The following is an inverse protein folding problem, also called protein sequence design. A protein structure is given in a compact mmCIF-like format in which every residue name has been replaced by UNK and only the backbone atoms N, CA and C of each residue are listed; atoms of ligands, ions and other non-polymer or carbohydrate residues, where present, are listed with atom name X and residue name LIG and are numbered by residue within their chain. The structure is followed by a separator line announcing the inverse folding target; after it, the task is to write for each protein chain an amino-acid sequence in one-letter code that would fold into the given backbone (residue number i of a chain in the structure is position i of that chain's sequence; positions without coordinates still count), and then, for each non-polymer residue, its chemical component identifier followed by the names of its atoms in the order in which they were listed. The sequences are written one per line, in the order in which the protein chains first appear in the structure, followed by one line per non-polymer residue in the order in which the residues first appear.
data_IF_850912451921
#
_entry.id   IF_850912451921
#
_cell.length_a   1.000
_cell.length_b   1.000
_cell.length_c   1.000
_cell.angle_alpha   90.00
_cell.angle_beta   90.00
_cell.angle_gamma   90.00
#
_symmetry.space_group_name_H-M   'P 1'
#
loop_
_entity.id
_entity.type
_entity.pdbx_description
1 polymer ?
#
# COMPACT_ATOMS: atom_id res chain seq x y z
N UNK A 1 -18.13 -2.40 -16.77
CA UNK A 1 -19.35 -2.17 -16.40
C UNK A 1 -19.13 -1.00 -15.20
N UNK A 2 -20.56 -0.10 -14.94
CA UNK A 2 -20.46 0.45 -14.21
C UNK A 2 -20.88 -0.40 -12.72
N UNK A 3 -20.19 0.06 -11.75
CA UNK A 3 -20.86 -0.42 -10.11
C UNK A 3 -21.85 0.73 -9.67
N UNK A 4 -22.85 0.14 -8.90
CA UNK A 4 -23.66 0.31 -8.13
C UNK A 4 -23.43 1.05 -6.51
N UNK A 5 -21.91 0.56 -6.14
CA UNK A 5 -21.58 0.98 -5.33
C UNK A 5 -21.58 2.14 -4.99
N UNK A 6 -22.44 2.71 -3.37
CA UNK A 6 -22.43 3.79 -2.38
C UNK A 6 -21.73 4.87 -2.75
N UNK A 7 -21.51 5.90 -3.43
CA UNK A 7 -20.99 7.10 -3.82
C UNK A 7 -21.03 8.15 -2.36
N UNK A 8 -20.24 7.91 -2.07
CA UNK A 8 -20.24 9.17 -0.69
C UNK A 8 -19.17 10.55 -1.29
N UNK A 9 -19.47 11.90 -1.22
CA UNK A 9 -18.79 12.77 -1.92
C UNK A 9 -18.20 12.37 -3.37
N UNK A 10 -16.84 13.08 -3.16
CA UNK A 10 -16.89 12.89 -5.26
C UNK A 10 -15.78 11.54 -5.25
N UNK A 11 -15.07 11.05 -4.50
CA UNK A 11 -14.19 10.11 -5.07
C UNK A 11 -14.04 8.70 -3.93
N UNK A 12 -14.92 9.06 -3.21
CA UNK A 12 -15.26 7.51 -2.07
C UNK A 12 -16.03 6.63 -2.40
N UNK A 13 -16.20 5.70 -2.69
CA UNK A 13 -17.68 4.51 -2.18
C UNK A 13 -17.35 3.49 -1.00
N UNK A 14 -18.74 3.29 -1.24
CA UNK A 14 -18.46 2.12 0.16
C UNK A 14 -19.18 1.00 -0.49
N UNK A 15 -18.40 -0.23 -0.23
CA UNK A 15 -18.24 -1.59 -1.16
C UNK A 15 -19.04 -2.31 0.02
N UNK A 16 -19.85 -3.11 -0.43
CA UNK A 16 -20.03 -4.66 0.15
C UNK A 16 -21.00 -6.07 -0.56
N UNK A 17 -20.71 -7.03 -0.12
CA UNK A 17 -20.87 -8.01 -0.10
C UNK A 17 -22.02 -8.11 -1.66
N UNK A 18 -22.86 -7.38 -1.55
CA UNK A 18 -23.98 -7.39 -2.23
C UNK A 18 -24.12 -6.16 -3.52
N UNK A 19 -22.54 -5.57 -3.24
CA UNK A 19 -22.51 -4.33 -4.49
C UNK A 19 -22.30 -4.84 -5.78
N UNK A 20 -23.31 -4.38 -6.92
CA UNK A 20 -22.58 -4.95 -8.20
C UNK A 20 -21.79 -4.28 -8.84
N UNK A 21 -20.90 -4.65 -9.80
CA UNK A 21 -19.65 -4.03 -10.63
C UNK A 21 -19.07 -5.03 -12.23
N UNK A 22 -18.26 -4.74 -12.27
CA UNK A 22 -17.98 -5.63 -13.00
C UNK A 22 -16.85 -6.96 -12.63
N UNK A 23 -17.77 -7.82 -13.64
CA UNK A 23 -17.39 -9.78 -13.23
C UNK A 23 -15.73 -9.66 -13.42
N UNK A 24 -15.19 -9.27 -14.22
CA UNK A 24 -14.21 -10.02 -14.48
C UNK A 24 -12.83 -9.29 -13.50
N UNK A 25 -13.06 -8.07 -12.61
CA UNK A 25 -11.72 -7.72 -11.70
C UNK A 25 -13.07 -6.86 -10.63
N UNK A 26 -13.15 -6.91 -9.15
CA UNK A 26 -13.73 -6.32 -8.47
C UNK A 26 -13.04 -6.82 -7.24
N UNK A 27 -11.89 -6.96 -6.47
CA UNK A 27 -11.38 -7.48 -5.26
C UNK A 27 -11.73 -7.15 -4.23
N UNK A 28 -12.41 -5.65 -4.45
CA UNK A 28 -12.55 -4.99 -3.02
C UNK A 28 -14.18 -5.81 -2.49
N UNK A 29 -14.96 -5.87 -3.86
CA UNK A 29 -16.51 -6.70 -3.17
C UNK A 29 -15.84 -8.63 -2.91
N UNK A 30 -15.50 -8.54 -3.17
CA UNK A 30 -15.21 -10.06 -2.72
C UNK A 30 -14.42 -9.85 -1.19
N UNK A 31 -13.47 -9.30 -1.19
CA UNK A 31 -12.97 -9.35 0.42
C UNK A 31 -13.98 -8.85 1.01
N UNK A 32 -15.64 -7.91 0.41
CA UNK A 32 -16.26 -7.57 1.23
C UNK A 32 -17.09 -8.73 1.77
N UNK A 33 -17.29 -9.50 0.66
CA UNK A 33 -18.42 -10.48 0.30
C UNK A 33 -17.44 -11.65 1.93
N UNK A 34 -16.32 -12.26 1.53
CA UNK A 34 -15.36 -12.80 2.63
C UNK A 34 -15.75 -12.37 3.43
N UNK A 35 -15.17 -11.27 4.54
CA UNK A 35 -15.29 -10.86 5.27
C UNK A 35 -16.78 -10.71 6.40
N UNK A 36 -17.96 -10.80 5.22
CA UNK A 36 -19.31 -10.93 5.66
C UNK A 36 -19.79 -11.94 5.75
N UNK A 37 -19.00 -13.49 5.26
CA UNK A 37 -19.08 -14.52 5.56
C UNK A 37 -18.16 -14.81 6.52
N UNK A 38 -17.38 -14.53 7.00
CA UNK A 38 -16.67 -15.00 8.48
C UNK A 38 -17.43 -13.89 9.53
N UNK A 39 -18.67 -12.91 9.24
CA UNK A 39 -18.96 -12.59 10.19
C UNK A 39 -18.51 -11.36 11.28
N UNK A 40 -17.56 -10.85 10.21
CA UNK A 40 -16.42 -9.88 10.26
C UNK A 40 -17.01 -8.56 9.97
N UNK A 41 -17.62 -7.71 11.38
CA UNK A 41 -18.33 -6.63 10.63
C UNK A 41 -17.49 -5.34 10.12
N UNK A 42 -17.27 -5.28 9.23
CA UNK A 42 -16.77 -4.23 8.70
C UNK A 42 -17.14 -3.65 7.38
N UNK A 43 -16.70 -2.55 6.54
CA UNK A 43 -17.23 -1.66 5.44
C UNK A 43 -15.56 -1.53 4.91
N UNK A 44 -16.11 -1.81 3.25
CA UNK A 44 -14.79 -1.76 2.61
C UNK A 44 -15.36 -0.58 1.92
N UNK A 45 -14.23 0.50 2.12
CA UNK A 45 -14.24 1.97 0.94
C UNK A 45 -13.58 1.82 0.32
N UNK A 46 -13.50 2.69 -1.18
CA UNK A 46 -12.73 2.71 -2.04
C UNK A 46 -13.16 3.67 -2.95
N UNK A 47 -11.34 4.30 -2.79
CA UNK A 47 -11.29 5.92 -3.26
C UNK A 47 -11.18 5.51 -4.77
N UNK A 48 -12.08 6.22 -5.68
CA UNK A 48 -10.98 6.55 -7.05
C UNK A 48 -9.94 7.38 -7.47
N UNK A 49 -9.10 6.86 -8.30
CA UNK A 49 -7.96 7.16 -8.44
C UNK A 49 -7.82 8.83 -9.03
N UNK A 50 -7.25 9.55 -8.05
CA UNK A 50 -7.40 11.06 -8.32
C UNK A 50 -6.33 11.66 -7.36
N UNK A 51 -6.52 13.20 -7.75
CA UNK A 51 -5.23 13.98 -6.82
C UNK A 51 -4.98 14.06 -5.04
N UNK A 52 -4.54 15.12 -4.76
CA UNK A 52 -4.61 14.92 -3.54
C UNK A 52 -5.72 15.67 -2.60
N UNK A 53 -6.05 17.08 -3.30
CA UNK A 53 -7.48 17.35 -2.91
C UNK A 53 -8.88 16.65 -2.43
N UNK A 54 -8.92 15.56 -3.99
CA UNK A 54 -10.21 15.20 -3.77
C UNK A 54 -9.69 13.49 -2.82
N UNK A 55 -8.88 13.15 -2.64
CA UNK A 55 -8.14 12.37 -1.90
C UNK A 55 -8.39 12.70 -0.22
N UNK A 56 -7.75 14.06 0.35
CA UNK A 56 -8.15 14.77 1.37
C UNK A 56 -9.55 14.87 1.79
N UNK A 57 -10.93 15.04 0.40
CA UNK A 57 -12.09 15.11 0.93
C UNK A 57 -12.94 13.85 1.19
N UNK A 58 -12.30 13.00 0.65
CA UNK A 58 -12.43 11.24 0.77
C UNK A 58 -12.02 11.29 2.46
N UNK A 59 -10.81 11.09 3.08
CA UNK A 59 -10.24 10.75 4.05
C UNK A 59 -11.30 11.61 5.48
N UNK A 60 -11.53 13.29 4.67
CA UNK A 60 -12.53 13.55 5.91
C UNK A 60 -13.70 13.35 5.83
N UNK A 61 -14.51 12.88 4.74
CA UNK A 61 -15.77 12.13 5.23
C UNK A 61 -15.67 11.09 5.50
N UNK A 62 -14.51 9.90 5.18
CA UNK A 62 -14.41 8.77 6.03
C UNK A 62 -14.33 8.86 7.58
N UNK A 63 -13.72 9.92 7.97
CA UNK A 63 -14.03 10.48 9.73
C UNK A 63 -14.98 11.00 9.99
N UNK A 64 -15.54 11.15 9.23
CA UNK A 64 -17.23 11.74 9.43
C UNK A 64 -17.98 10.36 9.53
N UNK A 65 -18.06 9.80 9.02
CA UNK A 65 -18.79 8.61 8.55
C UNK A 65 -18.55 7.33 9.54
N UNK A 66 -16.72 7.16 10.14
CA UNK A 66 -16.68 5.87 10.51
C UNK A 66 -16.65 6.49 12.03
N UNK A 67 -16.01 7.52 12.05
CA UNK A 67 -15.31 7.88 13.86
C UNK A 67 -14.70 7.15 14.51
N UNK A 68 -13.13 6.92 13.78
CA UNK A 68 -12.44 5.88 14.52
C UNK A 68 -11.27 6.31 15.66
N UNK A 69 -11.52 5.20 16.28
CA UNK A 69 -10.41 5.44 17.02
C UNK A 69 -8.69 5.58 16.78
N UNK A 70 -8.49 5.07 15.96
CA UNK A 70 -7.34 4.80 15.38
C UNK A 70 -7.37 4.64 13.76
N UNK A 71 -6.26 5.11 13.08
CA UNK A 71 -6.07 5.53 11.58
C UNK A 71 -5.06 4.65 11.49
N UNK A 72 -4.80 3.36 10.46
CA UNK A 72 -3.84 2.67 10.01
C UNK A 72 -3.71 2.55 8.66
N UNK A 73 -2.78 3.38 7.89
CA UNK A 73 -2.35 3.05 6.85
C UNK A 73 -1.12 2.04 6.28
N UNK A 74 -1.68 0.95 5.30
CA UNK A 74 -1.43 -0.06 5.08
C UNK A 74 -0.73 -0.19 3.68
N UNK A 75 0.33 -0.65 3.41
CA UNK A 75 1.28 -0.79 2.20
C UNK A 75 2.03 -2.10 1.84
N UNK A 76 1.55 -2.49 0.47
CA UNK A 76 2.39 -4.13 0.58
C UNK A 76 3.68 -3.96 0.01
N UNK A 77 3.64 -2.72 -0.36
CA UNK A 77 5.31 -2.25 -0.84
C UNK A 77 6.10 -1.91 0.14
N UNK A 78 7.40 -1.05 0.11
CA UNK A 78 8.47 -0.21 1.14
C UNK A 78 8.16 1.27 0.83
N UNK A 79 7.73 1.42 -0.36
CA UNK A 79 8.08 2.75 -1.31
C UNK A 79 7.66 3.73 -0.94
N UNK A 80 6.11 3.91 -0.15
CA UNK A 80 5.66 4.92 0.59
C UNK A 80 6.40 5.36 1.56
N UNK A 81 8.28 4.64 2.40
CA UNK A 81 9.28 5.58 2.98
C UNK A 81 9.96 6.43 1.60
N UNK A 82 10.23 6.42 0.34
CA UNK A 82 10.25 7.29 -0.58
C UNK A 82 10.68 8.61 -0.31
N UNK A 83 11.36 9.24 -0.02
CA UNK A 83 11.12 10.81 0.43
C UNK A 83 11.56 11.75 -1.40
N UNK A 84 12.09 11.22 -1.73
CA UNK A 84 11.78 12.08 -3.24
C UNK A 84 13.25 11.94 -3.60
N UNK A 85 14.71 11.76 -2.95
CA UNK A 85 15.93 12.24 -3.61
C UNK A 85 16.52 10.51 -3.92
N UNK A 86 15.88 9.71 -3.63
CA UNK A 86 16.19 8.41 -3.61
C UNK A 86 16.41 7.65 -5.57
N UNK A 87 17.17 7.02 -5.65
CA UNK A 87 17.67 6.65 -7.15
C UNK A 87 16.72 6.03 -7.52
N UNK A 88 15.83 5.34 -6.90
CA UNK A 88 14.10 5.10 -7.47
C UNK A 88 12.73 5.15 -6.29
N UNK A 89 11.91 5.30 -6.74
CA UNK A 89 11.00 5.63 -5.57
C UNK A 89 9.39 4.53 -5.61
N UNK A 90 9.94 4.25 -6.52
CA UNK A 90 9.30 2.82 -6.49
C UNK A 90 7.59 3.61 -7.22
N UNK A 91 6.31 3.13 -7.26
CA UNK A 91 4.94 4.01 -7.36
C UNK A 91 4.46 4.86 -6.25
N UNK A 92 4.89 5.86 -6.11
CA UNK A 92 4.90 6.78 -5.21
C UNK A 92 3.16 7.32 -5.00
N UNK A 93 2.57 7.66 -6.51
CA UNK A 93 1.76 8.38 -6.92
C UNK A 93 0.92 8.05 -5.67
N UNK A 94 0.21 6.95 -5.68
CA UNK A 94 -0.41 6.14 -5.00
C UNK A 94 -0.33 7.07 -3.82
N UNK A 95 0.58 6.20 -2.98
CA UNK A 95 1.00 5.81 -2.02
C UNK A 95 1.53 7.24 -1.00
N UNK A 96 1.31 7.88 -1.30
CA UNK A 96 1.98 9.65 -0.93
C UNK A 96 0.95 10.58 -1.24
N UNK A 97 0.07 10.17 -1.92
CA UNK A 97 -1.40 10.81 -2.40
C UNK A 97 -2.08 10.16 -0.70
N UNK A 98 -2.33 9.17 -0.84
CA UNK A 98 -3.37 8.50 0.43
C UNK A 98 -2.46 8.63 1.72
N UNK A 99 -0.96 8.95 2.18
CA UNK A 99 -0.09 9.12 3.25
C UNK A 99 -0.71 10.75 3.21
N UNK A 100 -0.10 11.70 2.56
CA UNK A 100 -0.69 12.94 2.88
C UNK A 100 -2.13 13.66 3.49
N UNK A 101 -3.16 12.54 2.51
CA UNK A 101 -4.64 12.81 2.71
C UNK A 101 -4.79 12.59 4.54
N UNK A 102 -4.42 10.96 4.56
CA UNK A 102 -3.99 10.39 5.72
C UNK A 102 -3.46 11.63 7.13
N UNK A 103 -2.43 12.49 6.51
CA UNK A 103 -1.88 12.82 7.83
C UNK A 103 -2.67 13.74 8.63
N UNK A 104 -4.04 14.67 7.67
CA UNK A 104 -4.58 15.53 7.98
C UNK A 104 -5.92 14.82 8.96
N UNK A 105 -6.18 13.30 9.37
CA UNK A 105 -6.83 12.67 9.97
C UNK A 105 -6.85 13.18 11.42
N UNK A 106 -7.97 13.31 12.06
CA UNK A 106 -7.92 14.34 13.72
C UNK A 106 -8.16 13.05 14.49
N UNK A 107 -7.04 12.31 14.18
CA UNK A 107 -7.52 10.87 15.42
C UNK A 107 -5.95 10.56 16.19
N UNK A 108 -5.91 10.40 17.43
CA UNK A 108 -4.63 10.57 18.42
C UNK A 108 -4.01 9.57 17.90
N UNK A 109 -4.61 8.18 17.35
CA UNK A 109 -3.47 7.23 17.09
C UNK A 109 -3.30 7.40 15.62
N UNK A 110 -2.14 7.69 14.64
CA UNK A 110 -2.10 7.44 13.07
C UNK A 110 -0.92 6.52 12.98
N UNK A 111 -1.02 5.22 12.63
CA UNK A 111 0.18 4.40 12.04
C UNK A 111 0.37 4.31 10.62
N UNK A 112 1.54 4.05 10.08
CA UNK A 112 1.83 3.22 8.71
C UNK A 112 2.24 2.24 9.15
N UNK A 113 1.93 1.11 8.57
CA UNK A 113 2.86 -0.10 8.42
C UNK A 113 2.91 -0.37 7.06
N UNK A 114 4.16 -1.07 6.55
CA UNK A 114 4.64 -1.30 5.49
C UNK A 114 5.01 -2.82 4.99
N UNK A 115 4.88 -3.87 4.35
CA UNK A 115 5.35 -5.29 4.16
C UNK A 115 6.24 -5.27 2.79
N UNK A 116 6.60 -6.86 2.76
CA UNK A 116 6.70 -6.82 1.37
C UNK A 116 8.48 -6.70 0.97
N UNK A 117 9.14 -6.31 1.78
CA UNK A 117 10.59 -5.81 1.81
C UNK A 117 11.51 -6.29 0.37
N UNK A 118 11.95 -5.85 -0.31
CA UNK A 118 12.12 -5.86 -1.53
C UNK A 118 11.15 -6.20 -2.60
N UNK A 119 9.55 -6.02 -2.78
CA UNK A 119 9.36 -6.55 -3.75
C UNK A 119 9.34 -5.14 -4.94
N UNK A 120 9.06 -4.01 -4.38
CA UNK A 120 9.50 -2.52 -5.31
C UNK A 120 10.73 -2.55 -5.91
N UNK A 121 11.55 -3.19 -6.02
CA UNK A 121 13.08 -4.08 -6.16
C UNK A 121 12.49 -3.40 -8.19
N UNK A 122 11.35 -4.45 -7.99
CA UNK A 122 10.84 -4.49 -9.91
C UNK A 122 10.95 -2.77 -10.15
N UNK A 123 10.26 -1.94 -9.22
CA UNK A 123 9.67 -0.50 -9.69
C UNK A 123 10.79 0.64 -9.15
N UNK A 124 12.20 0.39 -8.72
CA UNK A 124 13.41 0.92 -9.06
C UNK A 124 13.77 1.08 -7.54
N UNK A 125 13.28 0.74 -6.48
CA UNK A 125 13.21 0.71 -4.97
C UNK A 125 14.65 0.31 -4.63
N UNK A 126 15.45 0.51 -4.01
CA UNK A 126 16.88 -0.30 -3.55
C UNK A 126 16.68 -0.40 -2.10
N UNK A 127 17.08 -1.44 -1.37
CA UNK A 127 16.59 -1.87 0.18
C UNK A 127 17.79 -1.40 0.70
N UNK A 128 18.95 -0.87 0.34
CA UNK A 128 19.85 0.45 1.04
C UNK A 128 19.20 1.43 1.40
N UNK A 129 18.47 1.95 0.17
CA UNK A 129 17.33 3.40 0.64
C UNK A 129 16.44 3.08 1.32
N UNK A 130 15.35 2.02 1.71
CA UNK A 130 14.59 1.63 2.56
C UNK A 130 15.27 1.69 3.74
N UNK A 131 16.03 0.76 3.79
CA UNK A 131 16.85 0.73 5.29
C UNK A 131 17.83 2.14 6.00
N UNK A 132 18.08 3.19 5.16
CA UNK A 132 18.30 4.38 5.56
C UNK A 132 17.27 5.18 5.85
N UNK A 133 16.10 4.87 4.85
CA UNK A 133 14.97 5.99 5.55
C UNK A 133 14.42 5.41 6.93
N UNK A 134 14.46 3.94 7.17
CA UNK A 134 14.24 3.58 8.09
C UNK A 134 15.22 4.01 9.29
N UNK A 135 16.37 4.13 9.43
CA UNK A 135 17.56 4.33 9.91
C UNK A 135 16.72 5.76 10.42
N UNK A 136 16.69 6.55 9.86
CA UNK A 136 16.07 7.99 9.82
C UNK A 136 15.03 8.73 10.44
N UNK A 137 13.78 7.39 10.14
CA UNK A 137 12.25 7.51 11.66
C UNK A 137 13.25 6.82 12.71
N UNK A 138 13.84 5.89 13.20
CA UNK A 138 14.68 5.27 14.16
C UNK A 138 15.42 6.48 14.91
N UNK A 139 15.76 7.05 14.24
CA UNK A 139 16.48 8.34 15.22
C UNK A 139 15.79 9.55 15.01
N UNK A 140 14.41 10.06 14.84
CA UNK A 140 13.29 10.98 14.70
C UNK A 140 12.30 9.88 15.86
N UNK A 141 12.66 8.63 16.06
CA UNK A 141 11.68 8.36 17.25
C UNK A 141 10.43 7.47 17.21
N UNK A 142 10.23 7.94 15.53
CA UNK A 142 9.04 7.37 14.79
C UNK A 142 9.17 5.53 14.29
N UNK A 143 10.19 5.17 14.55
CA UNK A 143 10.02 3.90 14.09
C UNK A 143 9.89 2.92 15.72
N UNK A 144 8.20 2.26 15.09
CA UNK A 144 7.74 1.63 16.72
C UNK A 144 7.90 -0.03 16.54
N UNK A 145 8.84 -0.57 15.51
CA UNK A 145 9.34 -1.59 15.72
C UNK A 145 8.28 -2.24 14.54
N UNK A 146 8.70 -4.01 14.61
CA UNK A 146 8.75 -4.83 13.17
C UNK A 146 8.39 -6.33 14.07
N UNK A 147 6.87 -6.73 13.70
CA UNK A 147 6.80 -8.16 13.48
C UNK A 147 6.48 -9.01 12.26
N UNK A 148 6.40 -10.19 12.72
CA UNK A 148 6.48 -11.23 11.35
C UNK A 148 5.57 -11.73 11.56
N UNK A 149 4.62 -11.58 9.82
CA UNK A 149 3.59 -13.09 9.66
C UNK A 149 4.63 -14.04 9.63
N UNK A 150 4.27 -14.77 10.53
CA UNK A 150 4.80 -16.40 10.69
C UNK A 150 3.51 -17.12 10.53
N UNK A 151 3.76 -18.38 9.74
CA UNK A 151 2.50 -19.27 9.49
C UNK A 151 1.54 -19.18 10.72
N UNK A 152 2.50 -19.32 12.27
CA UNK A 152 1.38 -20.02 13.81
C UNK A 152 1.05 -18.36 14.18
N UNK A 153 1.23 -17.28 13.31
CA UNK A 153 1.33 -15.62 14.36
C UNK A 153 -0.80 -15.90 13.72
N UNK A 154 -1.34 -14.98 15.03
CA UNK A 154 -2.81 -14.64 14.49
C UNK A 154 -3.40 -13.96 13.36
N UNK A 155 -4.24 -14.17 12.54
CA UNK A 155 -4.55 -13.74 11.71
C UNK A 155 -4.08 -14.13 10.35
N UNK A 156 -2.51 -14.52 10.32
CA UNK A 156 -2.35 -15.08 8.89
C UNK A 156 -2.81 -16.43 8.43
N UNK A 157 -3.58 -17.24 8.87
CA UNK A 157 -4.71 -18.14 8.15
C UNK A 157 -5.65 -17.40 7.74
N UNK A 158 -6.27 -16.47 8.34
CA UNK A 158 -7.33 -15.80 7.91
C UNK A 158 -6.70 -14.61 6.64
N UNK A 159 -5.68 -14.32 6.68
CA UNK A 159 -5.06 -13.51 5.21
C UNK A 159 -4.81 -14.57 4.57
N UNK A 160 -4.18 -15.76 4.33
CA UNK A 160 -4.44 -16.53 3.13
C UNK A 160 -5.43 -17.14 2.77
N UNK A 161 -7.00 -17.03 3.58
CA UNK A 161 -8.10 -17.97 2.95
C UNK A 161 -9.04 -16.53 2.28
N UNK A 162 -8.32 -15.31 2.86
CA UNK A 162 -9.19 -14.22 2.04
C UNK A 162 -8.13 -14.04 0.87
N UNK A 163 -7.25 -14.28 0.71
CA UNK A 163 -6.24 -14.20 -0.58
C UNK A 163 -6.50 -15.21 -1.73
N UNK A 164 -7.10 -16.56 -1.01
CA UNK A 164 -7.21 -16.87 -1.85
C UNK A 164 -8.71 -17.43 -2.43
N UNK A 165 -9.39 -17.11 -1.39
CA UNK A 165 -11.26 -16.18 -1.47
C UNK A 165 -11.09 -15.48 -3.18
N UNK A 166 -10.34 -14.44 -2.57
CA UNK A 166 -10.43 -13.41 -4.11
C UNK A 166 -9.70 -13.57 -5.03
N UNK A 167 -8.73 -14.55 -5.13
CA UNK A 167 -8.15 -15.08 -6.55
C UNK A 167 -8.57 -16.14 -7.09
N UNK A 168 -9.68 -17.23 -6.47
CA UNK A 168 -10.37 -18.03 -7.04
C UNK A 168 -11.60 -16.69 -7.57
N UNK A 169 -12.00 -16.16 -7.48
CA UNK A 169 -12.84 -14.74 -8.32
C UNK A 169 -12.88 -14.00 -8.95
N UNK A 170 -11.02 -14.10 -9.14
CA UNK A 170 -10.51 -12.74 -9.95
C UNK A 170 -9.20 -13.60 -11.11
N UNK A 171 -9.55 -14.81 -11.59
CA UNK A 171 -8.30 -15.13 -12.20
C UNK A 171 -7.85 -14.67 -13.25
N UNK A 172 -6.75 -14.74 -13.77
CA UNK A 172 -5.46 -13.77 -14.36
C UNK A 172 -5.25 -12.38 -13.93
N UNK A 173 -6.23 -11.61 -12.64
CA UNK A 173 -6.00 -10.71 -12.49
C UNK A 173 -5.53 -11.16 -11.39
N UNK A 174 -5.00 -11.86 -10.33
CA UNK A 174 -4.25 -12.22 -9.05
C UNK A 174 -3.70 -11.23 -8.94
N UNK A 175 -3.66 -10.88 -7.44
CA UNK A 175 -2.68 -9.74 -6.76
C UNK A 175 -1.37 -10.56 -6.56
N UNK A 176 -0.37 -10.08 -7.38
CA UNK A 176 1.53 -10.67 -7.36
C UNK A 176 2.05 -9.90 -6.12
N UNK A 177 1.65 -9.13 -5.81
CA UNK A 177 1.90 -8.48 -4.17
C UNK A 177 1.54 -9.42 -3.12
N UNK A 178 0.33 -9.92 -2.87
CA UNK A 178 -0.09 -10.58 -1.86
C UNK A 178 0.32 -12.33 -2.30
N UNK A 179 0.45 -12.55 -3.35
CA UNK A 179 0.81 -14.04 -4.17
C UNK A 179 2.42 -13.90 -3.16
N UNK A 180 3.56 -12.81 -3.46
CA UNK A 180 4.65 -12.93 -3.47
C UNK A 180 4.94 -12.73 -1.60
N UNK A 181 3.94 -12.21 -0.78
CA UNK A 181 3.83 -11.89 0.29
C UNK A 181 3.50 -13.84 1.10
N UNK A 182 2.50 -14.02 -0.11
CA UNK A 182 2.05 -15.63 1.10
C UNK A 182 3.38 -16.37 0.94
N UNK A 183 3.55 -16.42 -0.28
CA UNK A 183 4.64 -17.25 -0.54
C UNK A 183 6.01 -17.16 0.32
N UNK A 184 6.69 -15.65 0.75
CA UNK A 184 7.46 -15.60 1.86
C UNK A 184 6.88 -16.19 3.02
N UNK A 185 5.83 -15.97 3.89
CA UNK A 185 5.27 -16.29 4.72
C UNK A 185 5.64 -18.40 5.02
N UNK A 186 5.13 -18.61 3.54
CA UNK A 186 4.98 -20.28 3.15
C UNK A 186 6.34 -20.30 3.69
N UNK A 187 7.35 -19.85 3.41
CA UNK A 187 8.99 -20.20 3.54
C UNK A 187 9.38 -20.76 1.98
N UNK A 188 8.71 -19.64 1.09
CA UNK A 188 9.72 -19.86 -0.06
C UNK A 188 10.62 -19.07 -0.24
N UNK A 189 11.54 -19.22 -1.28
CA UNK A 189 12.67 -18.06 -1.19
C UNK A 189 12.80 -18.47 -2.48
N UNK A 190 13.54 -17.36 -3.38
CA UNK A 190 14.62 -16.86 -4.51
C UNK A 190 13.10 -16.24 -5.44
N UNK A 191 13.58 -17.44 -6.67
CA UNK A 191 12.67 -17.16 -8.04
C UNK A 191 11.29 -17.76 -7.89
N UNK A 192 10.49 -17.75 -6.85
CA UNK A 192 9.19 -18.33 -6.91
C UNK A 192 8.21 -17.71 -7.19
N UNK A 193 7.53 -18.27 -8.64
CA UNK A 193 6.07 -17.70 -8.93
C UNK A 193 5.33 -19.03 -8.53
N UNK A 194 4.62 -18.08 -7.44
CA UNK A 194 2.96 -18.73 -7.63
C UNK A 194 1.89 -18.66 -8.33
N UNK A 195 1.97 -17.53 -9.30
CA UNK A 195 1.08 -17.27 -9.95
C UNK A 195 2.00 -17.80 -11.86
N UNK A 196 0.94 -18.25 -12.76
CA UNK A 196 0.80 -18.45 -13.81
C UNK A 196 1.19 -16.93 -14.65
N UNK A 197 1.19 -16.08 -14.51
CA UNK A 197 0.80 -14.54 -15.48
C UNK A 197 2.53 -13.94 -15.24
N UNK A 198 3.10 -14.60 -13.71
CA UNK A 198 4.79 -13.80 -13.63
C UNK A 198 5.38 -15.13 -14.36
N UNK A 199 5.60 -16.32 -14.01
CA UNK A 199 6.65 -17.37 -14.95
C UNK A 199 5.90 -17.16 -16.21
N UNK A 200 5.41 -16.90 -16.59
CA UNK A 200 5.14 -16.50 -18.37
C UNK A 200 5.89 -14.99 -18.54
N UNK A 201 6.02 -13.91 -17.65
CA UNK A 201 6.84 -13.36 -18.00
C UNK A 201 8.36 -13.14 -17.72
N UNK A 202 8.58 -14.26 -17.38
CA UNK A 202 10.20 -14.55 -17.39
C UNK A 202 11.27 -13.65 -16.60
N UNK A 203 10.32 -12.48 -15.66
CA UNK A 203 10.94 -12.07 -14.67
C UNK A 203 11.49 -12.07 -13.48
N UNK A 204 12.78 -13.04 -13.38
CA UNK A 204 12.91 -13.01 -11.83
C UNK A 204 12.04 -12.27 -10.44
N UNK A 205 11.46 -12.73 -9.94
CA UNK A 205 10.90 -12.73 -8.40
C UNK A 205 12.16 -12.95 -7.69
N UNK A 206 12.06 -12.60 -6.33
CA UNK A 206 13.16 -12.47 -5.37
C UNK A 206 12.54 -12.56 -4.16
N UNK A 207 11.43 -13.88 -3.84
CA UNK A 207 10.77 -14.19 -2.29
C UNK A 207 11.80 -13.88 -1.41
N UNK A 208 11.62 -13.67 -0.35
CA UNK A 208 12.66 -13.39 0.83
C UNK A 208 11.96 -13.35 2.41
N UNK A 209 12.70 -14.26 3.23
CA UNK A 209 12.28 -14.40 4.68
C UNK A 209 11.74 -12.63 5.07
N UNK A 210 11.96 -11.53 4.44
CA UNK A 210 12.02 -10.49 5.02
C UNK A 210 10.79 -9.52 4.74
N UNK A 211 10.05 -10.33 3.60
CA UNK A 211 9.15 -10.11 2.71
C UNK A 211 7.85 -10.52 4.25
N UNK A 212 7.99 -11.30 4.98
CA UNK A 212 6.96 -11.62 5.63
C UNK A 212 7.24 -10.41 7.15
N UNK A 213 8.23 -9.36 6.93
CA UNK A 213 7.95 -8.33 8.07
C UNK A 213 7.19 -7.28 8.05
N UNK A 214 6.42 -6.60 8.96
CA UNK A 214 5.65 -5.69 8.90
C UNK A 214 5.97 -4.62 9.71
N UNK A 215 6.85 -3.74 9.31
CA UNK A 215 7.22 -2.50 9.96
C UNK A 215 6.60 -1.61 10.28
N UNK A 216 6.35 -0.75 11.68
CA UNK A 216 5.22 -0.01 11.69
C UNK A 216 6.19 1.49 12.22
N UNK A 217 5.42 2.30 11.68
CA UNK A 217 6.19 3.75 11.59
C UNK A 217 4.57 4.91 12.25
N UNK A 218 5.15 5.42 13.63
CA UNK A 218 4.53 6.87 13.61
C UNK A 218 3.69 7.43 12.52
N UNK A 219 2.76 7.91 12.37
CA UNK A 219 2.33 8.29 10.45
C UNK A 219 2.70 9.63 10.46
N UNK A 220 2.89 10.72 11.04
CA UNK A 220 3.37 12.12 10.97
C UNK A 220 4.65 12.50 10.94
N UNK A 221 5.41 11.95 12.02
CA UNK A 221 7.16 12.07 11.16
C UNK A 221 7.25 11.52 9.38
N UNK A 222 6.69 10.44 9.34
CA UNK A 222 7.04 9.57 8.37
C UNK A 222 6.36 10.42 7.22
N UNK A 223 5.09 11.18 7.06
CA UNK A 223 4.73 12.11 6.26
C UNK A 223 5.10 13.50 6.03
N UNK A 224 6.08 13.95 7.30
CA UNK A 224 6.71 15.25 7.15
C UNK A 224 7.95 15.02 6.32
N UNK A 225 8.83 13.48 5.81
CA UNK A 225 9.75 13.78 5.31
C UNK A 225 9.61 13.36 3.97
N UNK A 226 8.19 13.28 3.49
CA UNK A 226 7.94 13.76 1.95
C UNK A 226 8.27 15.18 1.94
N UNK A 227 9.95 15.12 0.38
CA UNK A 227 10.38 16.32 0.38
C UNK A 227 9.31 17.12 -0.73
N UNK A 228 8.19 16.11 -1.37
CA UNK A 228 7.29 16.89 -2.72
C UNK A 228 5.99 17.26 -2.15
N UNK A 229 5.67 17.43 -0.61
CA UNK A 229 4.55 16.94 -0.15
C UNK A 229 3.84 18.69 -0.65
N UNK A 230 5.02 19.50 -0.43
CA UNK A 230 4.06 20.98 -0.98
C UNK A 230 4.16 21.28 -2.31
N UNK A 231 4.22 20.34 -3.17
CA UNK A 231 4.60 20.74 -4.89
C UNK A 231 3.48 19.62 -4.52
N UNK A 232 2.78 18.44 -4.11
CA UNK A 232 1.18 18.26 -4.36
C UNK A 232 0.05 18.85 -4.18
N UNK A 233 0.23 20.20 -3.34
CA UNK A 233 -1.08 20.91 -3.03
C UNK A 233 -1.48 21.08 -4.16
N UNK A 234 -2.64 21.15 -4.31
CA UNK A 234 -4.00 21.91 -4.95
C UNK A 234 -4.16 20.72 -6.03
N UNK A 235 -3.41 19.53 -6.10
CA UNK A 235 -3.58 18.23 -7.32
C UNK A 235 -5.26 17.36 -7.22
N UNK A 236 -5.78 17.93 -8.46
CA UNK A 236 -7.08 17.11 -8.79
C UNK A 236 -6.75 15.77 -9.56
N UNK A 237 -6.35 15.25 -10.16
CA UNK A 237 -5.90 14.41 -10.76
C UNK A 237 -4.63 13.68 -10.62
N UNK A 238 -4.63 11.93 -10.52
CA UNK A 238 -3.99 11.66 -10.16
C UNK A 238 -1.93 11.47 -11.65
N UNK A 239 -2.75 12.23 -12.87
CA UNK A 239 -1.66 12.91 -13.59
C UNK A 239 -1.03 13.94 -13.03
N UNK A 240 -1.64 14.94 -12.86
CA UNK A 240 -1.20 15.92 -11.78
C UNK A 240 -0.23 15.66 -10.85
N UNK A 241 -0.48 14.78 -10.16
CA UNK A 241 0.15 13.99 -8.83
C UNK A 241 1.76 13.36 -9.74
N UNK A 242 1.84 12.48 -10.65
CA UNK A 242 2.55 12.06 -11.31
C UNK A 242 3.74 12.92 -11.98
N UNK A 243 3.24 14.11 -12.67
CA UNK A 243 4.08 15.16 -13.84
C UNK A 243 4.68 16.31 -12.31
N UNK A 244 3.94 16.39 -11.32
CA UNK A 244 4.51 17.06 -10.44
C UNK A 244 5.17 16.54 -9.37
N UNK A 245 5.66 15.14 -9.08
CA UNK A 245 6.90 14.67 -8.26
C UNK A 245 7.82 14.31 -9.89
N UNK A 246 7.60 14.02 -10.70
CA UNK A 246 8.62 14.18 -12.13
C UNK A 246 9.27 15.67 -12.03
N UNK A 247 8.64 16.77 -12.04
CA UNK A 247 8.97 17.80 -11.95
C UNK A 247 10.15 18.36 -10.87
N UNK A 248 9.52 17.83 -9.83
CA UNK A 248 10.66 18.00 -8.20
C UNK A 248 11.73 16.91 -8.80
N UNK A 249 11.80 15.75 -8.96
CA UNK A 249 12.86 14.47 -9.26
C UNK A 249 13.47 15.44 -10.54
N UNK A 250 13.15 15.81 -10.88
CA UNK A 250 13.98 16.93 -12.08
C UNK A 250 15.16 17.76 -11.64
N UNK A 251 14.62 18.22 -10.76
CA UNK A 251 15.39 19.50 -9.91
C UNK A 251 16.04 18.67 -8.93
N UNK A 252 15.82 17.64 -8.34
CA UNK A 252 16.29 17.87 -6.68
C UNK A 252 17.76 16.81 -6.99
N UNK A 253 18.53 16.70 -6.18
CA UNK A 253 19.90 15.49 -6.31
C UNK A 253 19.96 14.59 -5.98
N UNK A 254 19.62 13.51 -7.00
CA UNK A 254 18.56 12.05 -7.12
C UNK A 254 20.25 11.84 -6.67
N UNK A 255 20.04 10.85 -5.25
CA UNK A 255 21.78 10.26 -4.61
C UNK A 255 21.60 8.67 -5.87
N UNK A 256 22.65 8.55 -5.95
CA UNK A 256 23.24 6.75 -6.78
C UNK A 256 22.41 6.11 -6.01
N UNK A 257 22.23 5.14 -6.81
CA UNK A 257 21.54 3.39 -6.11
C UNK A 257 22.93 2.97 -5.31
N UNK A 258 22.72 2.02 -4.54
CA UNK A 258 23.41 2.06 -3.60
C UNK A 258 22.92 0.28 -3.23
N UNK A 259 24.21 -0.60 -3.20
CA UNK A 259 23.78 -2.24 -2.83
C UNK A 259 24.01 -2.53 -1.45
N UNK A 260 23.09 -3.57 -0.85
CA UNK A 260 23.01 -4.13 0.50
C UNK A 260 23.98 -4.74 0.48
N UNK A 261 25.32 -4.41 1.24
CA UNK A 261 26.36 -5.76 1.91
C UNK A 261 25.86 -6.54 2.35
N UNK A 262 26.09 -7.95 1.52
CA UNK A 262 25.84 -9.09 1.19
C UNK A 262 26.71 -9.91 2.10
#
# INVERSE_FOLDING_TARGET
AQTDATRIGQTLYRIDANTAGPQSYFPEKHLAAWLAEQGISSSVYALDKSGLEPTRAAYRALEQQIQPDALVVVDGGTDILMHGDEAGLGTPAEDITSLLAASEFTVATKLVTCVGFGIDSYHGVAHADFLENVAGLVKAGAFLGTHALLPTASGVEGYLAALDYVHERTPGRESIVNSSLAAAVRGEFGDHHTLERTRRSGTELFINPLMSLVWTFDLEPLAARCRYAEALDGTQTMFEVHARIEAFRARADIRPRRPLPM
#
